data_IF_007277057170
#
_entry.id   IF_007277057170
#
_cell.length_a   1.000
_cell.length_b   1.000
_cell.length_c   1.000
_cell.angle_alpha   90.00
_cell.angle_beta   90.00
_cell.angle_gamma   90.00
#
_symmetry.space_group_name_H-M   'P 1'
#
loop_
_entity.id
_entity.type
_entity.pdbx_description
1 polymer ?
#
# COMPACT_ATOMS: atom_id res chain seq x y z
N UNK A 1 -5.70 9.84 9.63
CA UNK A 1 -5.70 8.69 10.13
C UNK A 1 -5.36 7.44 8.79
N UNK A 2 -4.32 6.98 9.09
CA UNK A 2 -4.21 5.40 7.65
C UNK A 2 -3.96 4.24 8.38
N UNK A 3 -5.01 3.12 8.32
CA UNK A 3 -4.49 2.14 8.51
C UNK A 3 -4.45 1.34 7.46
N UNK A 4 -3.41 0.26 7.36
CA UNK A 4 -3.72 -0.76 6.30
C UNK A 4 -3.75 -2.44 6.32
N UNK A 5 -4.09 -3.20 5.97
CA UNK A 5 -4.22 -4.72 5.49
C UNK A 5 -4.67 -4.86 4.05
N UNK A 6 -3.12 -5.28 3.53
CA UNK A 6 -2.88 -5.88 2.39
C UNK A 6 -4.58 -6.06 1.05
N UNK A 7 -4.75 -4.91 0.67
CA UNK A 7 -5.38 -5.26 -0.76
C UNK A 7 -4.58 -5.61 -1.66
N UNK A 8 -4.45 -7.15 -1.82
CA UNK A 8 -3.55 -7.47 -3.48
C UNK A 8 -4.17 -6.45 -4.98
N UNK A 9 -3.66 -5.64 -5.61
CA UNK A 9 -4.22 -5.73 -6.62
C UNK A 9 -3.99 -6.45 -7.53
N UNK A 10 -4.70 -7.88 -7.63
CA UNK A 10 -4.47 -8.92 -8.48
C UNK A 10 -5.43 -8.55 -10.09
N UNK A 11 -4.50 -8.59 -11.17
CA UNK A 11 -4.98 -8.30 -12.40
C UNK A 11 -5.14 -9.18 -13.40
N UNK A 12 -6.57 -9.59 -13.41
CA UNK A 12 -6.99 -10.31 -14.44
C UNK A 12 -8.44 -9.74 -15.00
N UNK A 13 -7.99 -9.74 -16.29
CA UNK A 13 -9.46 -10.12 -17.58
C UNK A 13 -10.72 -9.32 -17.87
N UNK A 14 -10.01 -8.16 -17.78
CA UNK A 14 -11.19 -7.10 -18.82
C UNK A 14 -10.93 -7.74 -20.31
N UNK A 15 -12.23 -7.80 -21.57
CA UNK A 15 -11.84 -7.05 -23.17
C UNK A 15 -11.38 -6.15 -23.14
N UNK A 16 -10.26 -6.16 -23.68
CA UNK A 16 -9.85 -4.82 -24.12
C UNK A 16 -11.02 -3.92 -24.80
N UNK A 17 -10.85 -2.39 -24.51
CA UNK A 17 -11.86 -1.92 -24.73
C UNK A 17 -11.62 -1.45 -25.99
N UNK A 18 -12.82 -1.57 -26.86
CA UNK A 18 -12.63 -1.34 -28.65
C UNK A 18 -11.66 -0.14 -29.29
N UNK A 19 -10.41 -0.27 -30.00
CA UNK A 19 -9.98 0.52 -30.47
C UNK A 19 -10.86 2.03 -31.02
N UNK A 20 -10.92 2.98 -30.82
CA UNK A 20 -10.99 4.60 -31.52
C UNK A 20 -10.24 4.28 -32.69
N UNK A 21 -11.23 4.87 -34.00
CA UNK A 21 -10.58 4.60 -35.11
C UNK A 21 -9.53 5.44 -35.39
N UNK A 22 -9.63 7.02 -34.94
CA UNK A 22 -8.12 8.00 -34.73
C UNK A 22 -8.53 8.64 -33.26
N UNK A 23 -7.44 8.82 -32.77
CA UNK A 23 -6.83 9.81 -31.69
C UNK A 23 -5.60 10.54 -32.40
N UNK A 24 -6.01 11.85 -32.80
CA UNK A 24 -4.57 12.66 -33.48
C UNK A 24 -4.58 13.62 -32.16
N UNK A 25 -3.38 13.62 -31.83
CA UNK A 25 -3.04 14.92 -30.91
C UNK A 25 -3.07 16.33 -31.12
N UNK A 26 -2.59 17.31 -30.63
CA UNK A 26 -3.21 18.61 -30.35
C UNK A 26 -2.39 19.18 -31.72
N UNK A 27 -0.98 18.97 -32.60
CA UNK A 27 -0.52 18.92 -33.30
C UNK A 27 -1.09 18.65 -34.66
N UNK A 28 -1.87 17.72 -34.51
CA UNK A 28 -2.49 16.71 -36.00
C UNK A 28 -2.24 15.68 -36.27
N UNK A 29 -1.22 15.06 -35.33
CA UNK A 29 -0.47 13.75 -35.48
C UNK A 29 -1.24 12.51 -35.22
N UNK A 30 -1.21 11.45 -35.89
CA UNK A 30 -2.16 10.28 -35.86
C UNK A 30 -1.07 9.22 -34.30
N UNK A 31 -1.43 9.47 -33.08
CA UNK A 31 -0.89 8.26 -32.35
C UNK A 31 -1.14 7.20 -32.19
N UNK A 32 -0.36 6.33 -32.23
CA UNK A 32 0.39 4.98 -32.81
C UNK A 32 -0.45 4.03 -31.02
N UNK A 33 -1.44 2.99 -31.79
CA UNK A 33 -1.56 2.56 -30.73
C UNK A 33 -0.73 1.51 -30.02
N UNK A 34 0.35 1.33 -29.07
CA UNK A 34 1.10 -0.01 -29.03
C UNK A 34 1.28 -0.49 -27.54
N UNK A 35 1.09 -1.86 -27.40
CA UNK A 35 0.50 -2.72 -27.15
C UNK A 35 1.69 -2.66 -25.63
N UNK A 36 2.76 -2.23 -25.57
CA UNK A 36 3.50 -1.76 -24.75
C UNK A 36 4.73 -0.16 -24.52
N UNK A 37 4.74 0.22 -23.83
CA UNK A 37 5.14 1.54 -24.16
C UNK A 37 6.12 1.66 -22.80
N UNK A 38 7.56 2.44 -22.99
CA UNK A 38 8.53 2.79 -22.08
C UNK A 38 8.19 3.82 -21.63
N UNK A 39 8.21 4.36 -20.14
CA UNK A 39 7.78 5.61 -19.92
C UNK A 39 8.65 5.87 -18.66
N UNK A 40 9.30 7.23 -18.93
CA UNK A 40 10.30 7.24 -17.63
C UNK A 40 11.28 6.32 -17.30
N UNK A 41 11.31 5.31 -18.20
CA UNK A 41 12.45 4.29 -17.42
C UNK A 41 11.10 2.98 -17.07
N UNK A 42 9.86 3.02 -16.58
CA UNK A 42 8.64 2.32 -16.01
C UNK A 42 8.02 1.73 -17.62
N UNK A 43 8.21 0.01 -17.77
CA UNK A 43 7.46 -0.54 -19.37
C UNK A 43 5.28 -0.68 -18.62
N UNK A 44 5.15 0.16 -19.58
CA UNK A 44 3.45 -0.35 -19.22
C UNK A 44 3.40 -0.72 -20.52
N UNK A 45 2.71 -2.14 -20.42
CA UNK A 45 1.73 -3.25 -20.97
C UNK A 45 0.45 -2.66 -21.22
N UNK A 46 -0.57 -2.98 -22.32
CA UNK A 46 -2.08 -2.62 -22.27
C UNK A 46 -2.38 -2.87 -21.18
N UNK A 47 -2.49 -4.20 -20.24
CA UNK A 47 -3.38 -4.71 -19.56
C UNK A 47 -2.23 -4.09 -18.04
N UNK A 48 -2.05 -2.98 -18.21
CA UNK A 48 -0.91 -2.77 -16.45
C UNK A 48 -0.75 -4.02 -15.88
N UNK A 49 -0.48 -4.91 -16.37
CA UNK A 49 0.17 -5.89 -15.85
C UNK A 49 1.56 -5.74 -14.84
N UNK A 50 2.39 -4.94 -15.44
CA UNK A 50 3.88 -4.67 -15.49
C UNK A 50 4.76 -5.92 -15.67
N UNK A 51 4.13 -6.92 -16.57
CA UNK A 51 4.46 -8.30 -17.07
C UNK A 51 6.05 -8.03 -17.63
N UNK A 52 5.88 -6.66 -18.44
CA UNK A 52 7.08 -6.43 -19.77
C UNK A 52 8.71 -5.66 -18.64
N UNK A 53 8.39 -5.32 -17.36
CA UNK A 53 8.61 -4.33 -17.06
C UNK A 53 9.60 -5.04 -15.58
N UNK A 54 7.95 -5.73 -15.36
CA UNK A 54 9.45 -6.94 -14.05
C UNK A 54 10.29 -7.82 -14.54
N UNK A 55 9.95 -8.65 -16.14
CA UNK A 55 10.97 -9.45 -16.57
C UNK A 55 12.12 -8.31 -16.93
N UNK A 56 12.17 -7.44 -17.56
CA UNK A 56 13.24 -6.92 -17.91
C UNK A 56 13.95 -6.36 -16.71
N UNK A 57 13.40 -5.64 -15.57
CA UNK A 57 14.21 -5.87 -14.24
C UNK A 57 14.71 -6.51 -13.82
N UNK A 58 13.79 -7.69 -13.59
CA UNK A 58 14.16 -9.04 -13.60
C UNK A 58 15.84 -9.43 -14.06
N UNK A 59 16.03 -9.26 -15.49
CA UNK A 59 16.74 -9.95 -15.93
C UNK A 59 18.25 -8.80 -16.43
N UNK A 60 18.09 -7.27 -15.92
CA UNK A 60 18.74 -6.33 -15.44
C UNK A 60 19.69 -6.49 -14.38
N UNK A 61 18.83 -7.10 -13.60
CA UNK A 61 18.85 -7.12 -12.07
C UNK A 61 20.22 -8.18 -11.79
N UNK A 62 19.66 -10.07 -12.27
CA UNK A 62 20.32 -10.90 -12.87
C UNK A 62 21.31 -10.78 -12.81
N UNK A 63 21.69 -9.99 -14.51
CA UNK A 63 23.37 -9.52 -15.40
C UNK A 63 24.02 -8.88 -13.59
N UNK A 64 23.61 -8.23 -13.60
CA UNK A 64 24.48 -6.93 -12.21
C UNK A 64 24.95 -8.13 -11.71
N UNK A 65 24.17 -9.26 -10.69
CA UNK A 65 24.64 -9.86 -9.33
C UNK A 65 25.28 -10.66 -9.81
N UNK A 66 25.21 -11.42 -10.94
CA UNK A 66 26.01 -12.14 -12.36
C UNK A 66 27.47 -12.12 -12.13
N UNK A 67 27.74 -10.82 -12.60
CA UNK A 67 28.72 -9.89 -12.51
C UNK A 67 29.46 -9.79 -10.90
N UNK A 68 28.40 -9.15 -9.59
CA UNK A 68 29.17 -8.88 -8.45
C UNK A 68 29.33 -10.08 -7.84
N UNK A 69 28.80 -11.51 -8.01
CA UNK A 69 29.34 -12.71 -7.67
C UNK A 69 30.80 -13.29 -8.33
N UNK A 70 30.89 -12.91 -9.66
CA UNK A 70 32.41 -13.62 -10.37
C UNK A 70 33.18 -12.66 -9.76
N UNK A 71 33.34 -11.83 -9.36
CA UNK A 71 34.20 -10.58 -8.53
C UNK A 71 34.01 -10.72 -7.30
N UNK A 72 33.58 -11.53 -6.23
CA UNK A 72 33.30 -11.55 -5.18
C UNK A 72 33.98 -11.48 -3.96
N UNK A 73 35.25 -12.24 -4.59
CA UNK A 73 36.55 -11.74 -4.01
C UNK A 73 37.41 -10.95 -4.19
N UNK A 74 37.02 -9.73 -4.49
CA UNK A 74 37.14 -8.42 -5.02
C UNK A 74 37.08 -7.49 -3.75
N UNK A 75 35.87 -7.58 -3.12
CA UNK A 75 35.03 -6.93 -2.55
C UNK A 75 34.64 -7.37 -0.91
N UNK A 76 34.85 -6.20 0.16
CA UNK A 76 34.63 -6.59 1.69
C UNK A 76 33.65 -6.36 1.62
N UNK A 77 32.60 -6.96 2.79
CA UNK A 77 31.52 -7.25 3.38
C UNK A 77 30.64 -5.46 3.62
N UNK A 78 31.51 -4.47 3.64
CA UNK A 78 31.46 -3.39 3.98
C UNK A 78 30.73 -3.00 2.38
N UNK A 79 31.41 -3.52 1.35
CA UNK A 79 31.74 -2.95 0.15
C UNK A 79 30.86 -3.35 -0.85
N UNK A 80 30.26 -4.85 -0.47
CA UNK A 80 29.38 -6.06 -0.63
C UNK A 80 28.44 -4.85 -1.20
N UNK A 81 28.08 -5.01 0.40
CA UNK A 81 26.36 -3.89 0.73
C UNK A 81 26.17 -2.77 0.28
N UNK A 82 27.05 -1.43 0.06
CA UNK A 82 26.76 -0.27 -0.54
C UNK A 82 26.71 -0.36 -2.14
N UNK A 83 27.58 -1.56 -2.82
CA UNK A 83 27.54 -1.64 -4.31
C UNK A 83 25.44 -2.60 -4.20
N UNK A 84 25.22 -3.22 -3.85
CA UNK A 84 24.06 -3.91 -3.36
C UNK A 84 23.27 -2.80 -3.54
N UNK A 85 23.38 -1.83 -2.86
CA UNK A 85 22.40 -0.67 -2.36
C UNK A 85 22.09 0.42 -3.43
N UNK A 86 23.55 0.81 -3.81
CA UNK A 86 23.75 1.70 -5.29
C UNK A 86 23.13 1.36 -6.48
N UNK A 87 23.54 -0.55 -6.87
CA UNK A 87 23.30 -0.86 -7.51
C UNK A 87 22.02 -1.54 -7.98
N UNK A 88 21.77 -2.51 -7.18
CA UNK A 88 20.72 -3.08 -7.16
C UNK A 88 19.19 -2.65 -6.10
N UNK A 89 19.11 -1.96 -4.86
CA UNK A 89 17.82 -1.77 -4.45
C UNK A 89 17.69 -0.31 -5.22
N UNK A 90 18.68 0.30 -5.77
CA UNK A 90 18.10 1.96 -6.80
C UNK A 90 17.32 1.26 -7.55
N UNK A 91 18.12 0.15 -8.25
CA UNK A 91 17.14 -0.78 -9.39
C UNK A 91 15.51 -0.72 -9.03
N UNK A 92 15.40 -1.72 -7.89
CA UNK A 92 14.38 -2.04 -7.63
C UNK A 92 12.97 -1.21 -6.80
N UNK A 93 13.94 0.06 -6.15
CA UNK A 93 12.92 1.05 -5.65
C UNK A 93 12.34 1.82 -6.71
N UNK A 94 13.29 2.20 -7.83
CA UNK A 94 12.33 2.71 -9.41
C UNK A 94 11.56 2.33 -9.81
N UNK A 95 10.39 3.14 -9.91
CA UNK A 95 9.20 2.72 -9.94
C UNK A 95 8.12 1.86 -9.21
N UNK A 96 8.81 1.46 -7.93
CA UNK A 96 8.61 0.51 -7.21
C UNK A 96 7.06 0.55 -6.94
N UNK A 97 6.39 1.83 -6.63
CA UNK A 97 5.22 2.52 -6.01
C UNK A 97 4.57 2.55 -7.10
N UNK A 98 4.65 2.50 -8.46
CA UNK A 98 4.10 2.01 -9.18
C UNK A 98 3.37 0.53 -9.79
N UNK A 99 4.69 -0.58 -9.82
CA UNK A 99 4.69 -1.90 -10.39
C UNK A 99 4.46 -2.37 -9.34
N UNK A 100 4.09 -2.27 -7.80
CA UNK A 100 3.59 -2.89 -6.81
C UNK A 100 2.35 -3.67 -7.05
N UNK A 101 1.42 -2.88 -7.77
CA UNK A 101 0.41 -3.71 -8.20
C UNK A 101 0.43 -4.83 -8.83
N UNK A 102 1.49 -5.21 -9.66
CA UNK A 102 1.34 -6.10 -10.33
C UNK A 102 1.21 -7.99 -9.11
N UNK A 103 0.81 -8.99 -10.36
CA UNK A 103 0.73 -10.32 -9.63
C UNK A 103 2.10 -10.43 -8.41
N UNK A 104 1.55 -11.16 -7.48
CA UNK A 104 2.83 -11.87 -6.58
C UNK A 104 3.71 -12.95 -7.02
N UNK A 105 2.88 -13.54 -7.97
CA UNK A 105 3.61 -14.62 -8.79
C UNK A 105 4.77 -13.80 -9.70
N UNK A 106 4.44 -12.62 -10.17
CA UNK A 106 5.15 -11.90 -10.83
C UNK A 106 5.87 -11.19 -9.91
N UNK A 107 6.11 -10.84 -8.85
CA UNK A 107 6.58 -9.72 -7.51
C UNK A 107 7.51 -10.75 -7.21
N UNK A 108 7.37 -11.94 -7.04
CA UNK A 108 8.29 -13.19 -6.36
C UNK A 108 9.70 -13.44 -7.51
N UNK A 109 10.16 -12.32 -8.64
CA UNK A 109 10.58 -13.31 -9.34
C UNK A 109 11.24 -11.94 -9.10
N UNK A 110 11.19 -10.83 -8.67
CA UNK A 110 11.77 -10.08 -8.41
C UNK A 110 12.35 -10.18 -6.71
N UNK A 111 12.05 -10.85 -5.79
CA UNK A 111 12.07 -11.44 -4.56
C UNK A 111 13.03 -12.50 -4.78
N UNK A 112 13.20 -12.98 -5.63
CA UNK A 112 14.66 -14.15 -5.79
C UNK A 112 15.79 -13.71 -6.37
N UNK A 113 15.57 -12.40 -6.83
CA UNK A 113 16.75 -11.63 -7.49
C UNK A 113 17.51 -10.97 -6.05
N UNK A 114 16.73 -10.03 -5.49
CA UNK A 114 16.74 -9.58 -4.48
C UNK A 114 17.71 -10.45 -3.27
N UNK A 115 16.71 -11.99 -2.41
CA UNK A 115 18.00 -12.63 -1.99
C UNK A 115 19.14 -12.96 -2.85
N UNK A 116 19.26 -13.42 -4.10
CA UNK A 116 20.34 -13.69 -4.51
C UNK A 116 21.57 -12.36 -4.07
N UNK A 117 21.09 -11.08 -3.86
CA UNK A 117 22.04 -9.99 -3.78
C UNK A 117 22.59 -9.95 -2.00
N UNK A 118 21.53 -10.41 -1.85
CA UNK A 118 21.29 -10.77 0.14
C UNK A 118 23.02 -12.08 0.16
N UNK A 119 22.77 -13.10 -0.28
CA UNK A 119 23.83 -14.24 -0.19
C UNK A 119 25.22 -13.50 -1.12
N UNK A 120 25.19 -12.89 -1.98
CA UNK A 120 26.02 -11.92 -2.08
C UNK A 120 27.23 -11.22 -1.01
N UNK A 121 26.13 -10.81 -0.32
CA UNK A 121 26.49 -9.44 0.77
C UNK A 121 26.67 -10.70 1.78
N UNK A 122 26.05 -11.61 2.54
CA UNK A 122 25.98 -12.07 4.05
C UNK A 122 27.08 -13.30 3.51
N UNK A 123 26.99 -13.69 2.23
CA UNK A 123 27.40 -15.30 2.48
C UNK A 123 27.00 -16.27 3.12
N UNK A 124 25.72 -15.76 3.62
CA UNK A 124 25.11 -16.92 4.11
C UNK A 124 24.53 -18.40 3.24
N UNK A 125 24.12 -19.38 4.27
CA UNK A 125 23.85 -20.92 3.32
C UNK A 125 22.97 -20.36 2.30
N UNK A 126 22.78 -21.37 1.30
CA UNK A 126 21.42 -21.03 0.95
C UNK A 126 19.87 -21.81 1.78
N UNK A 127 20.46 -22.56 2.92
CA UNK A 127 19.67 -22.84 4.24
C UNK A 127 19.10 -22.26 4.89
N UNK A 128 19.90 -21.62 5.24
CA UNK A 128 19.64 -20.09 6.15
C UNK A 128 17.87 -19.36 5.77
N UNK A 129 17.19 -19.49 6.75
CA UNK A 129 15.93 -18.53 6.79
C UNK A 129 15.35 -17.30 6.22
N UNK A 130 15.28 -16.74 5.64
CA UNK A 130 14.92 -15.48 5.24
C UNK A 130 14.64 -14.26 6.27
N UNK A 131 14.30 -14.51 7.12
CA UNK A 131 14.63 -13.74 8.46
C UNK A 131 15.71 -13.29 8.81
N UNK A 132 16.35 -14.60 8.93
CA UNK A 132 17.78 -13.79 9.40
C UNK A 132 18.78 -13.43 8.23
N UNK A 133 18.63 -13.80 7.00
CA UNK A 133 19.29 -12.86 5.97
C UNK A 133 18.93 -11.53 5.70
N UNK A 134 17.97 -11.01 6.09
CA UNK A 134 16.92 -9.88 6.26
C UNK A 134 17.45 -8.99 7.18
N UNK A 135 17.67 -9.91 8.67
CA UNK A 135 18.79 -9.50 9.79
C UNK A 135 20.01 -9.00 9.88
N UNK A 136 20.61 -9.89 9.19
CA UNK A 136 22.35 -9.91 8.53
C UNK A 136 22.76 -8.53 7.93
N UNK A 137 21.97 -8.03 6.91
CA UNK A 137 21.88 -7.04 6.22
C UNK A 137 21.38 -5.45 6.45
N UNK A 138 20.09 -5.89 7.80
CA UNK A 138 19.56 -4.52 8.24
C UNK A 138 18.11 -4.05 6.82
N UNK A 139 18.24 -4.93 6.32
CA UNK A 139 17.16 -4.61 5.19
C UNK A 139 15.65 -5.32 5.21
N UNK A 140 14.87 -4.47 5.20
CA UNK A 140 13.16 -5.17 5.22
C UNK A 140 12.99 -6.30 3.82
N UNK A 141 11.82 -6.92 4.30
CA UNK A 141 11.45 -7.80 2.74
C UNK A 141 10.83 -6.62 1.97
N UNK A 142 10.94 -7.07 0.29
CA UNK A 142 11.09 -6.28 -0.90
C UNK A 142 9.67 -5.45 -0.60
N UNK A 143 8.48 -6.57 -0.36
CA UNK A 143 7.15 -6.43 -0.63
C UNK A 143 7.04 -5.01 0.46
N UNK A 144 7.60 -4.97 1.81
CA UNK A 144 7.79 -3.86 3.00
C UNK A 144 8.19 -2.50 2.38
N UNK A 145 9.18 -2.58 1.68
CA UNK A 145 10.18 -1.77 1.02
C UNK A 145 9.11 -1.24 0.24
N UNK A 146 8.47 -1.33 -0.58
CA UNK A 146 7.69 -1.39 -1.32
C UNK A 146 6.06 -0.28 -1.21
N UNK A 147 5.75 -1.09 0.10
CA UNK A 147 4.60 -0.42 1.14
C UNK A 147 4.99 0.89 1.65
N UNK A 148 6.42 1.17 2.27
CA UNK A 148 6.61 1.77 2.70
C UNK A 148 7.25 3.33 1.90
N UNK A 149 7.56 2.58 0.37
CA UNK A 149 7.25 3.81 -0.36
C UNK A 149 6.13 4.43 -0.67
N UNK A 150 5.36 3.65 -1.23
CA UNK A 150 3.79 3.64 -1.25
C UNK A 150 3.63 5.03 -0.29
N UNK A 151 3.40 4.82 0.78
CA UNK A 151 2.64 5.16 2.23
C UNK A 151 3.94 6.58 2.15
N UNK A 152 5.16 6.79 1.15
CA UNK A 152 5.38 7.92 1.46
C UNK A 152 5.15 8.94 0.37
N UNK A 153 4.76 7.87 -0.64
CA UNK A 153 4.31 9.02 -2.00
C UNK A 153 2.52 9.33 -1.39
N UNK A 154 1.88 8.73 -0.50
CA UNK A 154 0.79 8.94 -0.42
C UNK A 154 0.79 10.55 0.70
N UNK A 155 1.77 9.84 1.46
CA UNK A 155 1.73 11.37 2.84
C UNK A 155 2.48 12.79 1.77
N UNK A 156 3.23 12.84 0.75
CA UNK A 156 3.69 14.13 0.49
C UNK A 156 2.96 14.22 -0.69
N UNK A 157 1.64 13.81 -0.92
CA UNK A 157 0.96 13.90 -2.26
C UNK A 157 -0.57 14.39 -1.11
N UNK A 158 -0.15 13.88 -0.23
CA UNK A 158 -1.38 14.58 0.71
C UNK A 158 -0.55 16.28 1.41
N UNK A 159 0.21 16.30 0.99
CA UNK A 159 1.27 17.34 1.45
C UNK A 159 1.58 18.73 0.76
N UNK A 160 1.17 17.90 -0.55
CA UNK A 160 1.85 18.59 -1.55
C UNK A 160 0.94 20.21 -1.81
N UNK A 161 1.36 21.57 -1.38
CA UNK A 161 0.83 22.10 -2.36
C UNK A 161 -0.12 22.89 -0.85
N UNK A 162 0.21 23.94 -0.08
CA UNK A 162 -0.59 25.01 0.32
C UNK A 162 -1.86 24.55 1.33
N UNK A 163 -1.52 23.43 1.80
CA UNK A 163 -2.99 23.18 2.79
C UNK A 163 -1.94 22.77 4.34
N UNK A 164 -2.70 23.63 5.14
CA UNK A 164 -2.04 24.12 6.53
C UNK A 164 -1.69 22.61 7.15
N UNK A 165 0.00 22.49 7.45
CA UNK A 165 0.30 21.55 8.17
C UNK A 165 -0.59 20.81 8.93
N UNK A 166 -1.24 19.60 8.83
CA UNK A 166 -2.15 18.83 9.35
C UNK A 166 -0.81 17.50 10.31
N UNK A 167 -2.09 17.35 11.84
CA UNK A 167 -0.84 16.46 12.24
C UNK A 167 -1.36 15.01 11.63
N UNK A 168 -0.46 13.94 11.07
CA UNK A 168 -0.89 12.75 11.00
C UNK A 168 -0.56 11.83 11.96
N UNK A 169 -1.51 11.12 12.42
CA UNK A 169 -0.87 9.82 13.11
C UNK A 169 -1.60 8.49 12.90
N UNK A 170 -0.65 7.55 11.90
CA UNK A 170 -0.81 6.35 11.85
C UNK A 170 -0.54 4.99 12.76
N UNK A 171 -1.41 3.87 13.01
CA UNK A 171 -1.40 2.78 13.51
C UNK A 171 -1.32 1.58 12.98
N UNK A 172 -0.87 1.12 13.33
CA UNK A 172 -0.58 -0.87 12.51
C UNK A 172 -0.38 -1.67 14.13
N UNK A 173 -0.52 -2.88 12.94
CA UNK A 173 -0.24 -4.10 13.89
C UNK A 173 1.16 -4.49 13.81
N UNK A 174 1.77 -3.89 12.52
CA UNK A 174 2.99 -4.02 12.28
C UNK A 174 3.92 -3.18 12.25
N UNK A 175 5.24 -2.98 12.31
CA UNK A 175 6.12 -1.54 12.37
C UNK A 175 5.74 -1.40 11.28
N UNK A 176 5.61 -0.01 11.24
CA UNK A 176 6.00 0.92 9.87
C UNK A 176 7.28 2.07 10.27
N UNK A 177 8.24 2.20 9.76
CA UNK A 177 9.26 3.27 9.41
C UNK A 177 9.03 4.43 9.79
N UNK A 178 9.57 5.45 10.69
CA UNK A 178 9.15 6.74 11.13
C UNK A 178 9.16 7.68 9.99
N UNK A 179 8.41 8.43 9.47
CA UNK A 179 8.28 9.47 9.00
C UNK A 179 8.01 10.45 9.29
N UNK A 180 9.20 11.70 9.15
CA UNK A 180 8.88 12.85 9.35
C UNK A 180 7.34 13.57 9.25
N UNK A 181 7.02 14.34 10.09
CA UNK A 181 6.08 14.78 10.09
C UNK A 181 4.76 13.92 10.33
N UNK A 182 4.70 12.64 10.75
CA UNK A 182 3.84 11.96 11.31
C UNK A 182 4.32 11.16 12.17
N UNK A 183 3.36 10.41 13.16
CA UNK A 183 3.66 9.80 14.43
C UNK A 183 3.16 8.56 13.99
N UNK A 184 3.61 7.52 14.17
CA UNK A 184 3.35 5.97 14.27
C UNK A 184 3.28 5.27 15.26
N UNK A 185 2.05 4.60 16.23
CA UNK A 185 1.75 3.80 16.70
C UNK A 185 2.24 2.26 16.38
N UNK A 186 3.15 1.76 16.01
CA UNK A 186 3.53 0.68 15.38
C UNK A 186 3.40 -0.66 16.47
N UNK A 187 2.94 -1.48 16.09
CA UNK A 187 2.65 -3.07 16.81
C UNK A 187 1.31 -2.79 17.36
N UNK A 188 0.91 -2.24 17.61
CA UNK A 188 -0.69 -1.77 18.57
C UNK A 188 -2.05 -2.07 17.46
N UNK A 189 -3.24 -2.80 18.37
CA UNK A 189 -3.95 -2.51 17.81
C UNK A 189 -5.13 -1.63 18.24
N UNK A 190 -5.81 -1.42 17.33
CA UNK A 190 -6.59 0.19 16.93
C UNK A 190 -7.80 -0.42 17.96
N UNK A 191 -8.33 -1.64 18.25
CA UNK A 191 -9.30 -2.18 19.05
C UNK A 191 -8.86 -2.11 20.26
N UNK A 192 -7.78 -1.74 20.96
CA UNK A 192 -7.30 -1.95 21.87
C UNK A 192 -7.54 -0.48 22.67
N UNK A 193 -8.09 -0.50 23.85
CA UNK A 193 -8.32 0.78 24.72
C UNK A 193 -6.75 1.66 25.07
N UNK A 194 -5.61 0.30 25.20
CA UNK A 194 -4.13 1.45 25.39
C UNK A 194 -4.16 2.30 24.16
N UNK A 195 -4.22 1.81 23.26
CA UNK A 195 -3.97 2.21 21.87
C UNK A 195 -4.77 3.42 21.84
N UNK A 196 -5.74 3.61 21.99
CA UNK A 196 -6.81 4.82 22.11
C UNK A 196 -6.55 5.66 23.28
N UNK A 197 -5.57 5.13 24.02
CA UNK A 197 -5.34 6.37 24.90
C UNK A 197 -4.12 7.17 24.56
N UNK A 198 -2.89 6.53 24.28
CA UNK A 198 -2.01 7.01 23.18
C UNK A 198 -2.37 8.00 21.91
N UNK A 199 -3.54 7.50 21.17
CA UNK A 199 -3.86 8.10 20.10
C UNK A 199 -4.88 9.61 20.27
N UNK A 200 -4.98 9.48 21.54
CA UNK A 200 -5.76 10.75 22.12
C UNK A 200 -4.39 11.91 22.41
N UNK A 201 -3.16 11.48 22.99
CA UNK A 201 -1.86 12.06 23.84
C UNK A 201 -1.48 12.53 22.20
N UNK A 202 -1.99 11.64 21.02
CA UNK A 202 -0.79 12.32 19.88
C UNK A 202 -1.46 13.32 18.88
N UNK A 203 -2.75 13.29 19.54
CA UNK A 203 -3.53 14.32 18.75
C UNK A 203 -4.10 15.33 19.21
N UNK A 204 -3.49 17.02 18.30
CA UNK A 204 -3.67 18.12 18.64
C UNK A 204 -5.27 18.20 18.91
N UNK A 205 -5.32 18.74 20.33
CA UNK A 205 -6.79 18.80 21.09
C UNK A 205 -7.65 17.63 21.00
N UNK A 206 -6.81 16.59 21.19
CA UNK A 206 -7.31 15.22 21.21
C UNK A 206 -8.67 14.35 20.60
N UNK A 207 -9.15 15.59 18.86
CA UNK A 207 -9.07 15.38 17.64
C UNK A 207 -8.78 15.07 16.57
N UNK A 208 -9.36 14.40 15.94
CA UNK A 208 -9.33 14.05 14.12
C UNK A 208 -10.27 15.08 13.13
N UNK A 209 -9.70 15.24 12.08
CA UNK A 209 -10.18 15.85 11.31
C UNK A 209 -11.34 14.82 10.37
N UNK A 210 -10.36 13.85 10.11
CA UNK A 210 -10.35 12.82 8.94
C UNK A 210 -9.98 11.18 9.84
N UNK A 211 -10.81 10.23 9.76
CA UNK A 211 -10.20 8.73 9.58
C UNK A 211 -10.57 8.14 8.56
N UNK A 212 -9.24 7.21 8.23
CA UNK A 212 -9.29 6.62 7.03
C UNK A 212 -8.73 5.14 7.70
N UNK A 213 -9.71 4.28 7.15
CA UNK A 213 -9.31 2.48 7.24
C UNK A 213 -9.58 1.81 6.17
N UNK A 214 -8.26 1.52 5.74
CA UNK A 214 -8.48 0.39 4.50
C UNK A 214 -7.78 -1.26 5.75
N UNK A 215 -8.29 -1.06 6.69
CA UNK A 215 -8.28 -2.67 7.63
C UNK A 215 -8.70 -3.59 7.00
N UNK A 216 -8.37 -4.91 7.04
CA UNK A 216 -8.89 -6.18 6.65
C UNK A 216 -8.27 -7.25 7.38
N UNK A 217 -9.65 -7.77 7.81
CA UNK A 217 -8.58 -9.23 8.17
C UNK A 217 -7.75 -10.47 7.44
N UNK A 218 -6.86 -11.21 8.02
CA UNK A 218 -6.13 -11.93 7.25
C UNK A 218 -7.39 -12.74 6.63
N UNK A 219 -7.08 -13.53 5.61
CA UNK A 219 -8.02 -13.78 4.61
C UNK A 219 -8.01 -15.58 5.14
N UNK A 220 -8.91 -16.11 5.73
CA UNK A 220 -9.20 -17.30 6.15
C UNK A 220 -9.08 -18.01 5.12
N UNK A 221 -9.88 -17.84 3.78
CA UNK A 221 -10.72 -18.46 2.93
C UNK A 221 -12.12 -18.59 2.55
N UNK A 222 -12.74 -18.24 3.78
CA UNK A 222 -14.27 -18.51 4.11
C UNK A 222 -14.55 -17.44 3.67
N UNK A 223 -15.41 -16.64 2.70
CA UNK A 223 -15.39 -15.45 2.66
C UNK A 223 -16.99 -14.72 3.47
N UNK A 224 -17.77 -15.61 3.83
CA UNK A 224 -18.68 -15.26 4.88
C UNK A 224 -17.91 -15.05 6.07
N UNK A 225 -16.86 -15.32 6.64
CA UNK A 225 -16.11 -14.84 8.06
C UNK A 225 -15.14 -14.16 7.95
N UNK A 226 -14.68 -14.04 6.61
CA UNK A 226 -13.90 -13.08 6.46
C UNK A 226 -14.37 -11.55 6.30
N UNK A 227 -15.89 -11.57 5.76
CA UNK A 227 -16.72 -10.66 5.93
C UNK A 227 -17.07 -10.10 6.69
N UNK A 228 -17.58 -10.92 7.63
CA UNK A 228 -18.43 -10.71 9.12
C UNK A 228 -16.80 -9.83 10.02
N UNK A 229 -15.61 -10.46 9.78
CA UNK A 229 -14.53 -9.78 10.98
C UNK A 229 -14.44 -8.55 10.09
N UNK A 230 -14.31 -8.13 9.07
CA UNK A 230 -14.11 -6.99 8.18
C UNK A 230 -15.11 -6.44 8.59
N UNK A 231 -16.75 -6.66 8.72
CA UNK A 231 -17.78 -5.31 8.78
C UNK A 231 -17.42 -5.23 10.74
N UNK A 232 -16.76 -6.11 11.20
CA UNK A 232 -16.84 -6.09 12.87
C UNK A 232 -15.88 -5.10 13.52
N UNK A 233 -14.40 -5.13 11.98
CA UNK A 233 -13.61 -3.82 12.14
C UNK A 233 -13.94 -2.66 11.98
N UNK A 234 -15.00 -3.03 10.90
CA UNK A 234 -15.30 -1.52 10.19
C UNK A 234 -16.56 -0.78 11.59
N UNK A 235 -17.24 -1.67 11.95
CA UNK A 235 -17.89 -1.51 13.44
C UNK A 235 -17.19 -0.59 14.70
N UNK A 236 -15.67 -1.13 14.62
CA UNK A 236 -15.13 -0.35 16.08
C UNK A 236 -14.36 1.26 15.58
N UNK A 237 -14.03 1.02 14.35
CA UNK A 237 -13.80 2.91 13.59
C UNK A 237 -15.28 3.33 14.20
N UNK A 238 -16.70 3.10 14.56
CA UNK A 238 -17.57 3.41 14.89
C UNK A 238 -17.46 4.49 16.09
N UNK A 239 -16.97 3.63 17.33
CA UNK A 239 -17.05 3.49 18.52
C UNK A 239 -15.43 4.62 18.58
N UNK A 240 -14.84 4.16 17.72
CA UNK A 240 -13.31 5.61 17.55
C UNK A 240 -13.92 6.46 17.44
N UNK A 241 -14.45 6.76 16.18
CA UNK A 241 -14.93 8.05 15.74
C UNK A 241 -15.89 8.75 17.35
N UNK A 242 -16.24 8.36 18.32
CA UNK A 242 -16.95 8.56 18.98
C UNK A 242 -16.19 9.32 20.17
N UNK A 243 -14.83 9.02 20.30
CA UNK A 243 -14.09 9.31 20.87
C UNK A 243 -13.10 10.71 20.51
N UNK A 244 -12.67 10.00 18.96
CA UNK A 244 -11.57 11.50 18.37
C UNK A 244 -12.38 12.00 17.41
N UNK A 245 -13.30 11.64 17.09
CA UNK A 245 -13.53 12.50 15.79
C UNK A 245 -14.82 13.77 16.00
N UNK A 246 -13.75 14.77 15.33
CA UNK A 246 -14.85 15.87 15.74
C UNK A 246 -16.11 16.18 15.19
N UNK A 247 -17.15 17.00 15.37
CA UNK A 247 -18.50 17.31 14.49
C UNK A 247 -18.11 17.92 13.71
N UNK A 248 -18.42 17.12 12.58
CA UNK A 248 -18.15 18.05 11.27
C UNK A 248 -17.49 17.18 10.64
N UNK A 249 -16.19 15.96 11.30
CA UNK A 249 -15.28 14.92 10.41
C UNK A 249 -16.37 14.13 9.76
N UNK A 250 -15.35 13.76 8.73
CA UNK A 250 -15.37 12.15 7.96
C UNK A 250 -14.64 11.20 8.31
N UNK A 251 -15.20 10.55 7.90
CA UNK A 251 -14.61 8.73 7.91
C UNK A 251 -14.58 7.99 6.35
N UNK A 252 -13.55 7.56 6.24
CA UNK A 252 -13.69 6.62 5.28
C UNK A 252 -13.28 5.06 6.18
N UNK A 253 -13.62 4.29 5.28
CA UNK A 253 -13.30 2.64 5.84
C UNK A 253 -13.89 1.65 4.68
N UNK A 254 -13.01 1.05 4.06
CA UNK A 254 -12.88 -0.02 3.59
C UNK A 254 -14.20 -1.38 3.60
N UNK A 255 -14.93 -1.71 2.88
CA UNK A 255 -15.61 -2.53 3.19
C UNK A 255 -15.38 -3.85 2.02
N UNK A 256 -16.02 -4.79 2.02
CA UNK A 256 -16.48 -6.07 1.04
C UNK A 256 -17.75 -6.00 0.83
N UNK A 257 -18.55 -5.94 -0.10
CA UNK A 257 -19.76 -6.15 -0.63
C UNK A 257 -19.98 -7.57 0.21
N UNK A 258 -21.56 -7.35 0.89
CA UNK A 258 -22.54 -8.82 1.78
C UNK A 258 -23.22 -8.33 1.88
N UNK A 259 -23.79 -9.36 3.06
CA UNK A 259 -25.13 -9.30 3.57
C UNK A 259 -25.21 -8.56 4.35
N UNK A 260 -23.98 -8.04 5.01
CA UNK A 260 -23.90 -7.19 6.06
C UNK A 260 -23.43 -5.78 5.81
N UNK A 261 -23.15 -5.49 5.04
CA UNK A 261 -22.95 -4.01 4.35
C UNK A 261 -23.58 -2.89 4.58
N UNK A 262 -25.07 -3.37 4.43
CA UNK A 262 -26.06 -2.54 4.72
C UNK A 262 -26.17 -2.20 6.17
N UNK A 263 -26.25 -3.22 6.75
CA UNK A 263 -26.03 -2.97 8.66
C UNK A 263 -25.21 -1.84 9.02
N UNK A 264 -23.87 -2.10 8.60
CA UNK A 264 -22.52 -1.17 8.75
C UNK A 264 -23.04 0.45 8.53
N UNK A 265 -23.69 0.15 7.16
CA UNK A 265 -24.02 1.77 6.26
C UNK A 265 -25.29 2.18 6.81
N UNK A 266 -26.28 1.51 7.93
CA UNK A 266 -27.17 2.30 8.41
C UNK A 266 -26.57 2.90 9.39
N UNK A 267 -25.62 1.66 10.51
CA UNK A 267 -25.35 2.47 11.73
C UNK A 267 -24.07 3.92 11.38
N UNK A 268 -23.39 3.89 10.56
CA UNK A 268 -23.02 5.09 9.70
C UNK A 268 -23.70 5.84 9.61
N UNK A 269 -24.80 5.81 8.79
CA UNK A 269 -26.29 7.25 8.27
C UNK A 269 -26.58 7.60 9.79
N UNK A 270 -26.54 6.58 10.79
CA UNK A 270 -26.93 7.04 12.37
C UNK A 270 -26.17 8.00 12.56
N UNK A 271 -24.98 8.28 12.52
CA UNK A 271 -24.03 9.60 13.41
C UNK A 271 -23.43 9.92 11.88
N UNK A 272 -23.59 9.70 11.17
CA UNK A 272 -23.40 11.30 9.48
C UNK A 272 -24.56 11.49 9.01
N UNK A 273 -24.09 12.39 8.14
CA UNK A 273 -25.19 13.07 7.59
C UNK A 273 -25.06 12.55 6.29
N UNK A 274 -24.06 12.65 5.85
CA UNK A 274 -24.02 12.08 4.13
C UNK A 274 -23.45 10.73 4.28
N UNK A 275 -23.79 9.10 4.03
CA UNK A 275 -22.67 8.34 4.11
C UNK A 275 -23.12 7.77 2.06
N UNK A 276 -22.30 7.71 1.69
CA UNK A 276 -21.92 6.83 0.19
C UNK A 276 -21.00 5.91 -0.37
N UNK A 277 -21.51 4.81 -0.67
CA UNK A 277 -20.51 3.88 -1.54
C UNK A 277 -19.88 4.33 -2.24
N UNK A 278 -18.49 4.45 -2.24
CA UNK A 278 -17.42 4.96 -3.26
C UNK A 278 -16.26 3.66 -3.34
N UNK A 279 -16.50 3.40 -5.30
CA UNK A 279 -15.50 2.44 -5.41
C UNK A 279 -14.18 4.14 -6.21
N UNK A 280 -13.46 3.74 -5.73
CA UNK A 280 -12.12 4.56 -6.19
C UNK A 280 -11.94 3.67 -7.64
N UNK A 281 -11.75 4.90 -8.70
CA UNK A 281 -11.42 4.29 -10.04
C UNK A 281 -9.81 3.62 -9.82
N UNK A 282 -9.30 3.68 -9.40
CA UNK A 282 -7.66 2.90 -8.64
C UNK A 282 -8.42 1.51 -8.38
N UNK A 283 -9.63 1.24 -7.86
CA UNK A 283 -10.56 -0.45 -7.70
C UNK A 283 -10.88 -1.03 -8.57
N UNK A 284 -10.40 -2.27 -8.73
CA UNK A 284 -10.97 -3.08 -10.21
C UNK A 284 -12.54 -3.02 -9.65
N UNK A 285 -13.38 -3.09 -11.22
CA UNK A 285 -14.66 -3.69 -11.33
C UNK A 285 -14.68 -4.85 -10.80
N UNK A 286 -14.32 -6.15 -10.59
CA UNK A 286 -14.76 -7.21 -10.03
C UNK A 286 -14.31 -7.43 -8.44
N UNK A 287 -13.69 -6.22 -7.94
CA UNK A 287 -12.81 -6.27 -6.82
C UNK A 287 -14.42 -6.20 -5.35
N UNK A 288 -14.51 -6.97 -4.89
CA UNK A 288 -15.48 -6.86 -3.67
C UNK A 288 -15.72 -5.92 -3.07
N UNK A 289 -14.49 -5.04 -2.64
CA UNK A 289 -13.95 -3.96 -2.23
C UNK A 289 -14.44 -2.51 -2.57
N UNK A 290 -15.13 -2.31 -1.72
CA UNK A 290 -16.04 -0.87 -1.19
C UNK A 290 -15.73 0.10 -0.34
N UNK A 291 -15.62 1.16 -0.38
CA UNK A 291 -15.33 2.30 0.62
C UNK A 291 -16.91 3.16 0.66
N UNK A 292 -17.11 3.11 2.60
CA UNK A 292 -17.49 4.33 2.87
C UNK A 292 -17.19 5.07 3.01
N UNK A 293 -17.42 6.82 2.50
CA UNK A 293 -17.33 7.48 2.71
C UNK A 293 -18.58 8.17 3.56
N UNK A 294 -18.32 8.67 4.78
CA UNK A 294 -19.08 9.27 5.78
C UNK A 294 -18.66 10.74 5.94
N UNK A 295 -19.79 11.47 5.89
CA UNK A 295 -18.87 12.92 6.04
C UNK A 295 -20.32 13.84 6.86
N UNK A 296 -19.62 14.69 7.29
CA UNK A 296 -20.37 15.65 8.80
C UNK A 296 -20.63 14.64 9.71
N UNK A 297 -19.57 14.07 10.65
CA UNK A 297 -19.61 13.58 11.86
C UNK A 297 -20.75 14.37 12.77
N UNK A 298 -22.07 13.60 13.10
CA UNK A 298 -22.75 14.12 13.89
C UNK A 298 -22.08 14.20 15.77
N UNK A 299 -22.49 15.23 16.65
CA UNK A 299 -21.72 15.01 17.89
C UNK A 299 -22.98 14.13 18.46
N UNK A 300 -22.59 12.98 19.07
CA UNK A 300 -23.27 12.12 20.14
C UNK A 300 -24.04 13.59 20.96
N UNK A 301 -24.90 13.91 20.92
CA UNK A 301 -25.44 14.42 22.33
C UNK A 301 -25.89 13.47 23.24
N UNK A 302 -25.07 13.08 23.91
CA UNK A 302 -25.07 12.25 25.53
C UNK A 302 -26.10 13.50 25.93
N UNK A 303 -27.37 13.47 26.14
CA UNK A 303 -28.89 13.38 27.20
C UNK A 303 -28.47 12.63 27.98
#
# INVERSE_FOLDING_TARGET
FYLHSVGRLLISSLPAPAHPSSITTLDGSDLEYVDNYKYLGVWLDCKLSFQTHIKHLQSKIKSRICFLFRNKASFTHAAKHTLVKLTILLSLDFGDVIYKIASNTLLNKLDAVYHSAIHFVTKATYTTHYCDLYALVGWPLLHTRRQTHWLQVIYKSLLDGEFPRGAVVGIDLLRIAPLDGAHFLSNHDITDPVTHAKLLELLPGAQAHVIMSDMAPNASGFKEMDHEKLITMSLSLIDLAAKVLQTGGSLICKYWDGALAHQLQQKLSAVFRDVRTVKPKASRKESSELFFLARSYRENKIV
#
